data_IF_687034734415
#
_entry.id   IF_687034734415
#
_cell.length_a   1.000
_cell.length_b   1.000
_cell.length_c   1.000
_cell.angle_alpha   90.00
_cell.angle_beta   90.00
_cell.angle_gamma   90.00
#
_symmetry.space_group_name_H-M   'P 1'
#
loop_
_entity.id
_entity.type
_entity.pdbx_description
1 polymer ?
#
# COMPACT_ATOMS: atom_id res chain seq x y z
N UNK A 1 26.65 -13.14 -51.43
CA UNK A 1 26.25 -12.40 -50.08
C UNK A 1 25.10 -11.47 -50.20
N UNK A 2 24.16 -11.64 -49.55
CA UNK A 2 22.44 -11.08 -49.39
C UNK A 2 22.04 -11.31 -48.45
N UNK A 3 22.12 -9.99 -47.35
CA UNK A 3 21.57 -10.24 -45.74
C UNK A 3 20.02 -9.95 -45.88
N UNK A 4 19.87 -11.02 -45.17
CA UNK A 4 18.26 -10.92 -44.82
C UNK A 4 18.11 -10.34 -43.98
N UNK A 5 18.01 -9.13 -42.98
CA UNK A 5 17.52 -8.49 -41.98
C UNK A 5 15.96 -9.11 -41.40
N UNK A 6 15.91 -10.07 -41.08
CA UNK A 6 14.62 -10.49 -40.09
C UNK A 6 14.04 -9.43 -39.46
N UNK A 7 12.98 -8.33 -39.67
CA UNK A 7 12.18 -7.69 -38.67
C UNK A 7 10.98 -8.62 -38.46
N UNK A 8 11.55 -9.10 -37.12
CA UNK A 8 10.69 -9.41 -35.95
C UNK A 8 9.11 -8.76 -36.12
N UNK A 9 7.93 -8.98 -36.24
CA UNK A 9 6.87 -8.09 -36.22
C UNK A 9 5.88 -8.87 -34.79
N UNK A 10 6.42 -8.23 -33.56
CA UNK A 10 5.91 -8.96 -32.47
C UNK A 10 4.35 -8.45 -32.36
N UNK A 11 3.15 -9.40 -33.05
CA UNK A 11 2.14 -9.14 -32.86
C UNK A 11 1.52 -9.11 -31.58
N UNK A 12 1.45 -8.17 -30.76
CA UNK A 12 1.00 -8.24 -29.15
C UNK A 12 -0.75 -8.43 -29.60
N UNK A 13 -0.96 -9.73 -29.47
CA UNK A 13 -2.57 -9.71 -29.49
C UNK A 13 -3.24 -9.37 -27.88
N UNK A 14 -4.15 -8.39 -27.82
CA UNK A 14 -4.52 -7.53 -27.14
C UNK A 14 -6.03 -8.57 -26.92
N UNK A 15 -6.06 -9.73 -26.22
CA UNK A 15 -7.01 -10.20 -25.48
C UNK A 15 -7.80 -9.37 -24.72
N UNK A 16 -8.91 -8.42 -25.71
CA UNK A 16 -9.63 -7.85 -24.99
C UNK A 16 -10.43 -8.97 -23.60
N UNK A 17 -9.56 -8.28 -22.38
CA UNK A 17 -10.23 -8.98 -20.94
C UNK A 17 -11.56 -8.32 -20.61
N UNK A 18 -13.28 -8.77 -21.04
CA UNK A 18 -14.31 -8.54 -20.77
C UNK A 18 -14.63 -7.75 -19.28
N UNK A 19 -14.73 -6.45 -19.19
CA UNK A 19 -14.59 -5.87 -17.90
C UNK A 19 -15.86 -6.21 -17.35
N UNK A 20 -16.52 -7.61 -17.62
CA UNK A 20 -17.41 -8.12 -16.85
C UNK A 20 -16.47 -9.48 -15.92
N UNK A 21 -15.27 -9.95 -16.26
CA UNK A 21 -14.38 -10.98 -15.43
C UNK A 21 -13.64 -10.40 -14.40
N UNK A 22 -13.59 -8.68 -14.92
CA UNK A 22 -12.85 -7.43 -13.44
C UNK A 22 -13.53 -7.61 -12.58
N UNK A 23 -15.28 -7.76 -12.55
CA UNK A 23 -15.79 -7.51 -11.85
C UNK A 23 -15.93 -8.99 -10.46
N UNK A 24 -14.77 -9.84 -10.30
CA UNK A 24 -14.47 -10.73 -9.39
C UNK A 24 -13.90 -10.33 -8.95
N UNK A 25 -13.27 -9.34 -9.21
CA UNK A 25 -12.04 -9.04 -7.95
C UNK A 25 -12.13 -8.11 -6.70
N UNK A 26 -13.86 -7.92 -6.26
CA UNK A 26 -13.91 -7.95 -4.96
C UNK A 26 -14.23 -8.51 -4.16
N UNK A 27 -13.54 -9.66 -4.06
CA UNK A 27 -12.90 -10.84 -3.08
C UNK A 27 -11.71 -11.23 -2.74
N UNK A 28 -11.89 -10.74 -1.49
CA UNK A 28 -10.18 -10.78 -0.96
C UNK A 28 -9.46 -9.54 -0.87
N UNK A 29 -9.30 -9.25 -0.05
CA UNK A 29 -8.62 -7.97 1.10
C UNK A 29 -7.28 -8.20 1.34
N UNK A 30 -6.36 -9.04 0.23
CA UNK A 30 -5.21 -9.37 0.77
C UNK A 30 -3.74 -8.03 0.44
N UNK A 31 -3.27 -7.30 0.74
CA UNK A 31 -2.36 -6.91 0.79
C UNK A 31 -1.50 -8.29 1.36
N UNK A 32 -0.99 -9.43 0.62
CA UNK A 32 -0.14 -9.73 1.15
C UNK A 32 1.36 -9.80 0.98
N UNK A 33 1.74 -8.66 0.32
CA UNK A 33 3.18 -7.48 0.56
C UNK A 33 2.57 -6.30 0.66
N UNK A 34 3.21 -5.74 1.51
CA UNK A 34 3.26 -4.37 1.98
C UNK A 34 4.41 -3.70 0.96
N UNK A 35 3.82 -3.19 -0.05
CA UNK A 35 4.77 -2.21 -0.48
C UNK A 35 4.65 -0.82 0.16
N UNK A 36 5.85 -0.22 -0.01
CA UNK A 36 6.06 0.94 0.74
C UNK A 36 7.21 2.02 0.42
N UNK A 37 7.29 2.95 -0.02
CA UNK A 37 8.20 4.10 -0.24
C UNK A 37 8.96 4.93 1.14
N UNK A 38 10.28 4.46 0.84
CA UNK A 38 11.08 5.23 2.06
C UNK A 38 11.72 5.93 1.09
N UNK A 39 11.82 7.39 1.92
CA UNK A 39 12.50 8.52 1.41
C UNK A 39 13.51 8.74 2.62
N UNK A 40 14.96 9.30 2.74
CA UNK A 40 15.97 9.88 3.15
C UNK A 40 16.47 10.91 3.20
N UNK A 41 17.07 11.63 3.71
CA UNK A 41 17.54 13.05 4.08
C UNK A 41 18.77 12.56 5.49
N UNK A 42 19.92 12.20 5.41
CA UNK A 42 20.80 12.67 6.33
C UNK A 42 22.26 13.19 5.96
N UNK A 43 23.16 13.86 6.98
CA UNK A 43 24.29 14.19 7.13
C UNK A 43 25.07 13.53 7.53
N UNK A 44 24.87 12.18 8.32
CA UNK A 44 25.51 11.25 9.03
C UNK A 44 26.59 10.56 8.58
N UNK A 45 27.97 11.14 9.28
CA UNK A 45 29.08 9.84 8.72
C UNK A 45 28.72 8.57 9.99
N UNK A 46 27.90 7.60 10.31
CA UNK A 46 27.40 6.79 11.18
C UNK A 46 28.84 5.76 10.72
N UNK A 47 30.24 5.70 10.20
CA UNK A 47 30.74 5.10 10.16
C UNK A 47 31.41 4.82 11.36
N UNK A 48 31.15 3.95 11.67
CA UNK A 48 31.68 2.88 12.96
C UNK A 48 32.14 4.09 14.47
N UNK A 49 30.68 4.12 15.05
CA UNK A 49 30.73 4.63 16.30
C UNK A 49 30.10 3.28 17.05
N UNK A 50 30.25 2.17 18.04
CA UNK A 50 29.55 0.89 18.68
C UNK A 50 29.04 1.84 20.05
N UNK A 51 27.64 1.20 20.13
CA UNK A 51 27.46 2.25 21.70
C UNK A 51 26.77 3.88 21.30
N UNK A 52 26.37 3.98 20.49
CA UNK A 52 26.10 5.24 20.63
C UNK A 52 24.65 5.73 21.03
N UNK A 53 24.15 6.34 22.19
CA UNK A 53 22.88 6.54 23.41
C UNK A 53 21.93 7.18 22.09
N UNK A 54 20.74 6.59 22.16
CA UNK A 54 19.59 7.05 21.90
C UNK A 54 18.19 7.34 22.52
N UNK A 55 17.98 8.54 22.88
CA UNK A 55 16.68 8.92 23.56
C UNK A 55 15.44 9.06 22.04
N UNK A 56 14.36 8.20 22.48
CA UNK A 56 13.23 7.85 21.84
C UNK A 56 11.97 8.55 22.30
N UNK A 57 11.76 9.64 21.53
CA UNK A 57 10.25 10.26 21.87
C UNK A 57 9.04 10.56 20.46
N UNK A 58 8.14 10.56 20.91
CA UNK A 58 7.03 11.10 19.91
C UNK A 58 7.31 12.34 19.46
N UNK A 59 7.51 13.04 18.35
CA UNK A 59 7.49 14.18 17.37
C UNK A 59 6.67 15.20 18.69
N UNK A 60 4.93 14.75 18.61
CA UNK A 60 4.06 15.39 19.68
C UNK A 60 4.14 14.70 20.95
N UNK A 61 5.07 15.39 21.62
CA UNK A 61 5.50 14.77 22.99
C UNK A 61 4.28 14.88 24.40
N UNK A 62 3.01 15.44 24.17
CA UNK A 62 2.00 15.26 24.80
C UNK A 62 1.35 13.49 24.70
N UNK A 63 1.96 12.60 23.58
CA UNK A 63 1.28 11.84 23.11
C UNK A 63 2.64 10.75 23.52
N UNK A 64 3.79 10.52 24.04
CA UNK A 64 4.60 10.10 25.01
C UNK A 64 4.13 8.93 25.97
N UNK A 65 3.47 9.40 26.61
CA UNK A 65 2.36 8.07 27.32
C UNK A 65 1.60 7.40 26.45
N UNK A 66 1.15 7.63 25.29
CA UNK A 66 0.01 6.96 24.87
C UNK A 66 0.44 5.24 24.73
N UNK A 67 -0.52 4.47 24.67
CA UNK A 67 -0.18 2.96 24.71
C UNK A 67 0.39 2.53 23.05
N UNK A 68 -0.20 2.96 22.11
CA UNK A 68 0.20 2.88 21.35
C UNK A 68 1.67 3.77 20.28
N UNK A 69 2.04 4.37 21.04
CA UNK A 69 2.95 5.17 21.06
C UNK A 69 4.38 4.08 22.00
N UNK A 70 3.90 4.07 23.09
CA UNK A 70 4.97 2.66 24.06
C UNK A 70 5.12 1.81 23.49
N UNK A 71 4.03 1.37 22.30
CA UNK A 71 3.91 -0.11 21.85
C UNK A 71 4.73 -0.06 20.48
N UNK A 72 4.69 1.10 19.40
CA UNK A 72 5.58 1.35 18.65
C UNK A 72 7.28 1.73 18.58
N UNK A 73 7.21 2.25 19.97
CA UNK A 73 8.72 2.93 19.89
C UNK A 73 9.69 1.33 20.46
N UNK A 74 9.00 0.30 20.97
CA UNK A 74 9.49 -0.99 20.93
C UNK A 74 9.94 -1.58 19.53
N UNK A 75 9.83 -1.73 18.18
CA UNK A 75 9.59 -1.82 17.34
C UNK A 75 11.54 -0.87 16.94
N UNK A 76 10.74 0.05 17.05
CA UNK A 76 12.23 0.79 16.66
C UNK A 76 13.58 0.52 17.54
N UNK A 77 13.69 0.33 19.02
CA UNK A 77 14.18 -0.54 20.16
C UNK A 77 14.94 -1.40 19.69
N UNK A 78 14.34 -2.71 18.66
CA UNK A 78 14.51 -3.75 17.98
C UNK A 78 15.32 -3.66 17.28
N UNK A 79 14.99 -2.67 16.02
CA UNK A 79 15.77 -2.36 15.14
C UNK A 79 17.14 -1.51 15.21
N UNK A 80 16.96 -0.17 16.06
CA UNK A 80 18.43 0.28 16.45
C UNK A 80 19.05 -0.84 17.47
N UNK A 81 19.07 -1.98 18.57
CA UNK A 81 19.61 -2.89 18.78
C UNK A 81 20.08 -3.62 18.13
N UNK A 82 19.56 -3.92 17.50
CA UNK A 82 20.68 -5.17 15.85
C UNK A 82 21.76 -3.83 15.04
N UNK A 83 21.49 -2.98 15.12
CA UNK A 83 22.62 -1.79 14.36
C UNK A 83 23.59 -1.27 15.97
N UNK A 84 23.51 -2.20 16.98
CA UNK A 84 24.52 -1.76 18.18
C UNK A 84 24.13 -0.15 19.09
N UNK A 85 23.11 0.32 18.62
CA UNK A 85 22.26 1.68 19.42
C UNK A 85 22.42 1.14 21.10
N UNK A 86 22.25 1.80 21.87
CA UNK A 86 22.02 1.63 22.97
C UNK A 86 20.61 2.97 23.59
N UNK A 87 19.50 2.20 23.55
CA UNK A 87 18.18 3.40 24.45
C UNK A 87 18.03 2.95 25.37
N UNK A 88 18.40 4.66 25.74
CA UNK A 88 18.29 5.46 27.16
C UNK A 88 16.67 5.65 27.46
N UNK A 89 16.55 5.85 28.74
CA UNK A 89 15.23 6.46 29.10
C UNK A 89 15.62 8.06 29.28
N UNK A 90 16.56 8.27 29.87
CA UNK A 90 17.16 9.82 30.16
C UNK A 90 17.74 10.42 28.94
N UNK A 91 16.98 11.43 28.68
CA UNK A 91 17.40 12.57 27.85
C UNK A 91 18.55 12.94 27.91
N UNK A 92 19.39 13.73 28.84
CA UNK A 92 20.48 13.63 29.49
C UNK A 92 21.65 13.05 29.12
N UNK A 93 21.21 11.52 29.48
CA UNK A 93 22.42 10.90 29.04
C UNK A 93 22.49 10.36 27.26
N UNK A 94 21.75 10.72 26.33
CA UNK A 94 21.37 10.48 24.98
C UNK A 94 22.45 11.12 23.97
N UNK A 95 23.03 10.76 23.17
CA UNK A 95 24.29 11.11 22.35
C UNK A 95 23.05 11.97 20.86
N UNK A 96 22.20 11.57 20.56
CA UNK A 96 21.36 11.79 20.05
C UNK A 96 19.88 11.56 20.24
N UNK A 97 18.58 12.33 19.45
CA UNK A 97 17.05 11.98 19.91
C UNK A 97 16.84 11.95 18.95
N UNK A 98 15.97 10.67 19.15
CA UNK A 98 15.01 9.80 17.73
C UNK A 98 13.38 10.39 17.97
N UNK A 99 12.61 11.41 17.19
CA UNK A 99 11.84 11.85 17.26
C UNK A 99 11.18 11.07 15.68
N UNK A 100 9.83 10.76 16.46
CA UNK A 100 8.75 9.84 15.11
C UNK A 100 7.57 10.40 15.55
N UNK A 101 6.45 10.31 14.60
CA UNK A 101 5.30 10.36 14.17
C UNK A 101 4.63 9.77 13.18
N UNK A 102 3.70 9.14 13.53
CA UNK A 102 2.70 8.12 12.27
C UNK A 102 0.92 8.58 12.19
N UNK A 103 0.63 8.39 11.75
CA UNK A 103 -0.77 8.45 10.81
C UNK A 103 -1.42 7.20 9.74
N UNK A 104 -2.65 7.83 9.50
CA UNK A 104 -3.24 7.22 8.67
C UNK A 104 -4.52 8.01 8.35
N UNK A 105 -4.42 8.19 6.82
CA UNK A 105 -5.62 9.13 6.09
C UNK A 105 -6.35 7.90 5.05
N UNK A 106 -7.93 8.36 5.08
CA UNK A 106 -8.77 7.74 3.80
C UNK A 106 -8.49 7.94 2.67
N UNK A 107 -8.75 7.27 1.77
CA UNK A 107 -8.37 8.12 0.49
C UNK A 107 -9.81 7.09 -0.61
N UNK A 108 -10.88 8.47 -1.01
CA UNK A 108 -11.67 7.56 -1.51
C UNK A 108 -12.18 8.00 -2.65
N UNK A 109 -12.02 6.67 -3.74
CA UNK A 109 -12.25 7.00 -5.81
C UNK A 109 -13.75 6.60 -5.78
N UNK A 110 -14.02 7.11 -6.93
CA UNK A 110 -15.52 6.20 -7.35
C UNK A 110 -14.96 6.37 -8.85
N UNK A 111 -15.45 5.22 -8.89
CA UNK A 111 -14.66 4.59 -10.33
C UNK A 111 -16.21 4.30 -10.99
N UNK A 112 -16.69 4.97 -12.07
CA UNK A 112 -17.93 4.49 -12.60
C UNK A 112 -17.67 4.13 -14.35
N UNK A 113 -18.19 2.80 -14.51
CA UNK A 113 -17.91 2.00 -15.58
C UNK A 113 -18.98 1.74 -15.69
N UNK A 114 -19.87 1.69 -17.81
CA UNK A 114 -20.90 1.23 -18.15
C UNK A 114 -21.11 0.16 -17.70
N UNK A 115 -22.41 -0.27 -18.06
CA UNK A 115 -23.40 -1.22 -17.86
C UNK A 115 -23.88 -1.17 -19.23
N UNK A 116 -23.73 -2.11 -19.79
CA UNK A 116 -24.01 -2.55 -21.15
C UNK A 116 -25.09 -3.93 -20.97
N UNK A 117 -26.26 -3.45 -21.87
CA UNK A 117 -27.19 -4.47 -22.27
C UNK A 117 -26.68 -5.70 -23.30
N UNK A 118 -26.74 -6.48 -23.84
CA UNK A 118 -26.70 -7.16 -24.68
C UNK A 118 -27.80 -7.80 -25.56
N UNK A 119 -27.87 -7.51 -27.12
CA UNK A 119 -28.80 -7.88 -27.75
C UNK A 119 -28.68 -8.53 -29.08
N UNK A 120 -29.86 -9.18 -29.37
CA UNK A 120 -29.71 -9.56 -30.81
C UNK A 120 -28.97 -9.04 -32.11
N UNK A 121 -28.60 -9.61 -33.11
CA UNK A 121 -28.55 -8.79 -34.29
C UNK A 121 -29.57 -8.74 -34.64
N UNK A 122 -29.72 -7.05 -35.13
CA UNK A 122 -30.67 -6.57 -35.50
C UNK A 122 -31.19 -5.89 -34.78
N UNK A 123 -31.74 -6.14 -33.24
CA UNK A 123 -32.14 -6.20 -32.39
C UNK A 123 -31.24 -4.64 -31.26
N UNK A 124 -32.10 -3.40 -31.99
CA UNK A 124 -31.19 -2.30 -31.47
C UNK A 124 -32.00 -1.41 -30.79
N UNK A 125 -33.27 -1.94 -30.38
CA UNK A 125 -34.48 -0.97 -29.77
C UNK A 125 -34.17 -0.60 -28.73
N UNK A 126 -34.31 0.46 -27.98
CA UNK A 126 -33.76 1.01 -26.50
C UNK A 126 -34.93 1.70 -26.20
N UNK A 127 -35.95 1.88 -26.65
CA UNK A 127 -37.46 2.39 -25.87
C UNK A 127 -38.46 1.81 -26.82
N UNK A 128 -39.46 1.35 -26.53
CA UNK A 128 -40.54 0.98 -27.31
C UNK A 128 -42.09 1.17 -26.82
N UNK A 129 -43.03 2.15 -27.32
CA UNK A 129 -44.26 2.06 -26.15
C UNK A 129 -44.91 2.26 -27.37
N UNK A 130 -46.54 1.15 -27.09
CA UNK A 130 -47.32 1.36 -28.11
C UNK A 130 -48.70 1.55 -27.21
N UNK A 131 -49.71 2.05 -27.86
CA UNK A 131 -50.51 2.49 -27.58
C UNK A 131 -51.82 2.72 -28.93
N UNK A 132 -52.98 1.62 -28.77
CA UNK A 132 -53.83 2.28 -29.80
C UNK A 132 -53.20 1.37 -31.17
N UNK A 133 -53.76 2.76 -32.05
CA UNK A 133 -53.18 2.63 -33.17
C UNK A 133 -51.37 3.45 -33.74
N UNK A 134 -50.76 3.32 -32.08
CA UNK A 134 -50.03 4.14 -32.44
C UNK A 134 -48.57 3.50 -31.61
N UNK A 135 -47.22 3.48 -32.55
CA UNK A 135 -46.32 2.56 -32.19
C UNK A 135 -44.99 3.97 -32.04
N UNK A 136 -44.31 3.79 -31.23
CA UNK A 136 -43.05 4.79 -30.61
C UNK A 136 -41.85 3.62 -30.47
N UNK A 137 -40.40 4.36 -31.28
CA UNK A 137 -39.73 3.34 -31.39
C UNK A 137 -38.64 4.02 -31.12
N UNK A 138 -37.79 3.96 -30.32
CA UNK A 138 -36.24 4.43 -30.34
C UNK A 138 -35.01 3.31 -30.72
N UNK A 139 -34.18 3.85 -32.24
CA UNK A 139 -33.20 2.24 -32.18
C UNK A 139 -32.08 3.51 -31.87
N UNK A 140 -31.11 2.42 -31.56
CA UNK A 140 -29.64 2.66 -31.96
C UNK A 140 -28.74 2.18 -32.99
N UNK A 141 -27.77 2.41 -33.40
CA UNK A 141 -26.61 2.21 -33.74
C UNK A 141 -25.17 1.61 -32.86
N UNK A 142 -25.66 0.74 -32.09
CA UNK A 142 -24.89 0.55 -31.09
C UNK A 142 -23.64 -0.19 -31.84
N UNK A 143 -22.41 -0.10 -31.74
CA UNK A 143 -21.15 -1.00 -32.24
C UNK A 143 -21.32 -2.71 -31.55
N UNK A 144 -21.14 -4.10 -32.07
CA UNK A 144 -21.32 -4.89 -31.29
C UNK A 144 -22.67 -5.53 -30.80
N UNK A 145 -23.51 -5.15 -31.05
CA UNK A 145 -24.52 -5.97 -30.45
C UNK A 145 -25.01 -4.76 -28.59
N UNK A 146 -24.40 -4.00 -28.46
CA UNK A 146 -24.33 -3.29 -26.80
C UNK A 146 -24.69 -2.40 -26.53
N UNK A 147 -25.71 -1.94 -26.20
CA UNK A 147 -26.13 -0.88 -25.74
C UNK A 147 -26.03 -0.22 -24.13
N UNK A 148 -25.30 0.41 -23.71
CA UNK A 148 -24.94 1.54 -23.23
C UNK A 148 -26.10 1.66 -22.51
N UNK A 149 -27.01 1.38 -20.91
CA UNK A 149 -28.01 1.22 -20.51
C UNK A 149 -28.20 2.16 -19.04
N UNK A 150 -26.64 2.22 -18.64
CA UNK A 150 -26.36 3.18 -17.76
C UNK A 150 -25.16 2.25 -17.04
N UNK A 151 -24.69 3.89 -16.09
CA UNK A 151 -23.30 3.49 -14.75
C UNK A 151 -23.38 2.74 -14.06
N UNK A 152 -22.91 1.95 -13.25
CA UNK A 152 -22.66 2.07 -11.86
C UNK A 152 -21.36 2.24 -11.69
N UNK A 153 -21.33 3.29 -10.51
CA UNK A 153 -20.29 3.65 -9.43
C UNK A 153 -19.96 2.62 -8.84
N UNK A 154 -18.81 2.45 -8.26
CA UNK A 154 -18.10 1.89 -7.54
C UNK A 154 -17.42 2.67 -6.52
N UNK A 155 -17.34 2.51 -5.35
CA UNK A 155 -16.79 3.27 -4.22
C UNK A 155 -15.16 2.20 -3.72
N UNK A 156 -14.35 2.97 -4.08
CA UNK A 156 -13.22 2.39 -3.65
C UNK A 156 -11.85 3.23 -2.70
N UNK A 157 -12.38 2.31 -1.46
CA UNK A 157 -11.49 3.40 -0.50
C UNK A 157 -9.77 2.80 -0.44
N UNK A 158 -9.17 3.56 -0.17
CA UNK A 158 -7.49 3.11 0.55
C UNK A 158 -7.52 4.07 1.60
N UNK A 159 -6.16 3.53 2.03
CA UNK A 159 -5.64 4.23 3.35
C UNK A 159 -4.32 4.31 3.04
N UNK A 160 -3.80 5.82 3.01
CA UNK A 160 -2.39 6.13 2.99
C UNK A 160 -1.56 5.74 4.17
N UNK A 161 -0.66 5.34 4.91
CA UNK A 161 -0.04 5.33 6.21
C UNK A 161 1.31 5.58 6.25
N UNK A 162 1.75 6.18 7.26
CA UNK A 162 3.01 7.32 7.05
C UNK A 162 3.62 6.95 8.29
N UNK A 163 4.96 6.63 8.13
CA UNK A 163 5.64 7.37 9.25
C UNK A 163 6.64 8.29 8.93
N UNK A 164 7.46 9.02 9.83
CA UNK A 164 7.84 10.01 9.57
C UNK A 164 8.85 10.10 10.90
N UNK A 165 10.26 10.26 10.88
CA UNK A 165 11.07 9.94 11.87
C UNK A 165 12.34 10.92 11.52
N UNK A 166 12.81 11.71 12.40
CA UNK A 166 13.70 12.45 12.65
C UNK A 166 14.71 11.97 13.70
N UNK A 167 16.49 12.75 12.91
CA UNK A 167 17.12 12.16 14.38
C UNK A 167 17.89 13.32 14.70
N UNK A 168 18.24 13.80 16.19
CA UNK A 168 18.93 15.45 16.00
C UNK A 168 20.07 14.94 16.94
N UNK A 169 21.05 15.64 16.91
CA UNK A 169 22.23 15.57 17.52
C UNK A 169 22.30 16.33 18.77
N UNK A 170 22.30 15.61 19.93
CA UNK A 170 22.79 16.32 21.47
C UNK A 170 23.56 17.71 21.71
N UNK A 171 24.34 17.75 20.87
CA UNK A 171 25.63 18.33 20.85
C UNK A 171 25.01 19.82 20.47
N UNK A 172 24.40 19.60 19.34
CA UNK A 172 24.17 21.10 18.73
C UNK A 172 22.86 21.22 18.25
N UNK A 173 22.16 19.91 18.59
CA UNK A 173 20.66 19.99 18.31
C UNK A 173 19.84 20.29 16.71
N UNK A 174 20.74 19.88 15.84
CA UNK A 174 21.04 20.21 14.61
C UNK A 174 20.27 18.53 14.37
N UNK A 175 19.26 18.89 13.17
CA UNK A 175 18.89 17.37 12.94
C UNK A 175 19.63 16.89 11.78
N UNK A 176 20.01 15.63 11.88
CA UNK A 176 21.12 14.69 11.23
C UNK A 176 20.57 14.03 10.13
N UNK A 177 19.20 13.19 10.24
CA UNK A 177 18.59 12.03 10.08
C UNK A 177 17.21 12.81 9.78
N UNK A 178 16.41 12.88 8.37
CA UNK A 178 15.21 12.57 8.16
C UNK A 178 14.76 11.39 7.74
N UNK A 179 13.90 10.36 8.04
CA UNK A 179 13.12 9.26 7.46
C UNK A 179 11.92 9.57 6.77
N UNK A 180 11.01 9.21 6.22
CA UNK A 180 9.89 9.21 5.57
C UNK A 180 9.45 7.45 5.03
N UNK A 181 8.43 6.62 5.93
CA UNK A 181 7.95 5.93 5.16
C UNK A 181 6.47 5.99 4.85
N UNK A 182 6.21 5.48 3.66
CA UNK A 182 4.40 6.03 3.14
C UNK A 182 4.22 4.09 2.13
N UNK A 183 2.90 3.74 2.63
CA UNK A 183 2.24 2.85 2.39
C UNK A 183 0.90 3.21 1.63
N UNK A 184 0.06 2.67 0.53
CA UNK A 184 -1.31 2.45 0.27
C UNK A 184 -1.58 1.23 0.48
N UNK A 185 -2.84 0.96 1.29
CA UNK A 185 -3.71 -0.43 0.87
C UNK A 185 -5.19 -0.30 1.29
N UNK A 186 -5.46 -1.57 1.61
CA UNK A 186 -6.70 -1.80 1.31
C UNK A 186 -7.30 -1.73 3.58
N UNK A 187 -6.53 -2.31 4.09
CA UNK A 187 -6.58 -3.04 5.20
C UNK A 187 -6.68 -1.07 6.43
N UNK A 188 -7.91 -1.31 6.78
CA UNK A 188 -8.01 0.05 7.79
C UNK A 188 -7.26 -0.12 8.83
N UNK A 189 -6.42 -0.20 8.80
CA UNK A 189 -5.08 -0.62 10.54
C UNK A 189 -3.97 -0.34 10.41
N UNK A 190 -3.78 1.17 11.18
CA UNK A 190 -1.88 1.01 11.27
C UNK A 190 -1.20 0.33 11.99
N UNK A 191 -1.98 -0.48 13.19
CA UNK A 191 -1.14 -1.43 13.82
C UNK A 191 -0.83 -2.61 12.88
N UNK A 192 -1.66 -3.02 11.37
CA UNK A 192 -1.40 -4.25 10.82
C UNK A 192 0.06 -3.83 9.97
N UNK A 193 0.44 -2.71 9.60
CA UNK A 193 1.80 -2.49 9.27
C UNK A 193 2.28 -1.93 9.88
N UNK A 194 2.47 -1.17 10.99
CA UNK A 194 3.66 -0.87 11.65
C UNK A 194 4.27 -0.97 12.37
N UNK A 195 4.67 -2.52 11.99
CA UNK A 195 5.83 -2.96 11.88
C UNK A 195 7.04 -3.22 11.05
N UNK A 196 6.10 -3.19 10.11
CA UNK A 196 6.80 -3.66 8.14
C UNK A 196 7.28 -1.97 8.24
N UNK A 197 6.42 -0.93 8.34
CA UNK A 197 6.83 0.55 8.04
C UNK A 197 8.32 1.10 9.02
N UNK A 198 8.13 0.72 9.89
CA UNK A 198 9.58 0.69 10.79
C UNK A 198 10.81 -0.27 10.49
N UNK A 199 10.36 -1.33 10.03
CA UNK A 199 11.35 -2.42 9.14
C UNK A 199 12.02 -1.88 8.30
N UNK A 200 11.08 -1.18 7.53
CA UNK A 200 10.83 -0.30 5.97
C UNK A 200 12.38 0.40 6.19
N UNK A 201 12.17 1.48 7.22
CA UNK A 201 13.08 2.59 7.31
C UNK A 201 14.51 1.79 7.82
N UNK A 202 14.83 0.40 8.38
CA UNK A 202 16.06 0.26 8.53
C UNK A 202 16.80 -1.04 7.89
N UNK A 203 16.15 -1.37 6.50
CA UNK A 203 16.34 -2.00 5.56
C UNK A 203 17.49 -1.40 5.32
N UNK A 204 18.02 -0.43 4.80
CA UNK A 204 19.13 0.08 4.12
C UNK A 204 19.71 1.12 5.48
N UNK A 205 19.40 1.40 6.47
CA UNK A 205 19.88 2.38 7.33
C UNK A 205 21.06 2.50 7.59
N UNK A 206 21.56 3.65 7.02
CA UNK A 206 21.13 5.07 7.47
C UNK A 206 20.66 5.99 5.68
N UNK A 207 21.37 4.57 4.88
CA UNK A 207 20.87 4.50 3.26
C UNK A 207 22.30 5.49 2.69
N UNK A 208 21.44 5.68 1.38
CA UNK A 208 21.94 7.07 0.75
C UNK A 208 21.09 7.85 0.82
N UNK A 209 21.82 9.22 1.41
CA UNK A 209 21.30 10.24 1.12
C UNK A 209 20.52 10.97 0.13
N UNK A 210 19.61 11.25 0.27
CA UNK A 210 18.36 12.07 -1.07
C UNK A 210 18.32 10.99 -2.21
N UNK A 211 17.83 9.40 -1.63
CA UNK A 211 17.17 8.46 -2.40
C UNK A 211 16.01 8.48 -2.43
N UNK A 212 14.93 7.70 -3.07
CA UNK A 212 14.04 7.05 -3.06
C UNK A 212 13.98 5.85 -3.34
N UNK A 213 13.64 5.05 -1.80
CA UNK A 213 13.84 3.51 -2.25
C UNK A 213 12.23 2.90 -2.43
N UNK A 214 11.97 1.58 -3.25
CA UNK A 214 11.06 1.04 -3.08
C UNK A 214 11.11 -0.22 -2.50
N UNK A 215 10.34 -0.68 -1.56
CA UNK A 215 10.66 -1.72 -0.86
C UNK A 215 9.06 -2.42 -1.16
N UNK A 216 8.89 -3.92 -0.68
CA UNK A 216 8.26 -4.84 -0.70
C UNK A 216 8.06 -6.45 0.52
N UNK A 217 7.35 -5.84 1.29
CA UNK A 217 7.53 -6.98 2.25
C UNK A 217 6.41 -8.32 2.16
N UNK A 218 6.54 -9.21 2.91
CA UNK A 218 5.72 -9.86 3.17
C UNK A 218 5.47 -10.11 4.08
N UNK A 219 3.90 -10.58 4.48
CA UNK A 219 3.17 -10.66 5.58
C UNK A 219 3.67 -11.52 6.47
N UNK A 220 4.40 -12.77 6.49
CA UNK A 220 4.84 -13.10 7.51
C UNK A 220 6.71 -12.06 8.08
N UNK A 221 6.66 -11.16 7.35
CA UNK A 221 7.77 -10.67 8.06
C UNK A 221 6.89 -9.32 8.62
N UNK A 222 6.18 -8.61 8.02
CA UNK A 222 5.49 -7.47 8.70
C UNK A 222 4.21 -7.30 9.70
N UNK A 223 3.50 -8.84 9.22
CA UNK A 223 2.63 -9.43 10.49
C UNK A 223 2.36 -10.69 10.63
N UNK A 224 3.33 -11.61 11.36
CA UNK A 224 3.61 -12.69 11.26
C UNK A 224 2.18 -13.66 12.23
N UNK A 225 1.49 -12.79 12.94
CA UNK A 225 0.44 -13.20 13.63
C UNK A 225 -0.92 -13.50 12.64
N UNK A 226 -1.04 -12.21 11.50
CA UNK A 226 -2.09 -12.57 10.78
C UNK A 226 -1.78 -13.27 9.50
N UNK A 227 -0.33 -13.57 9.45
CA UNK A 227 -0.31 -14.01 8.22
C UNK A 227 -0.27 -16.13 8.68
N UNK A 228 0.03 -16.37 10.05
CA UNK A 228 -0.24 -17.78 10.82
C UNK A 228 -1.61 -17.80 10.77
N UNK A 229 -2.46 -16.84 11.10
CA UNK A 229 -3.74 -17.25 11.49
C UNK A 229 -4.68 -17.23 9.79
N UNK A 230 -4.32 -16.58 8.79
CA UNK A 230 -4.47 -16.55 7.75
C UNK A 230 -4.01 -18.44 7.05
N UNK A 231 -3.30 -18.76 7.19
CA UNK A 231 -2.63 -20.01 7.03
C UNK A 231 -3.24 -21.37 7.51
N UNK A 232 -3.92 -21.00 8.86
CA UNK A 232 -4.26 -22.07 9.42
C UNK A 232 -5.94 -22.20 8.89
N UNK A 233 -6.80 -20.80 8.65
CA UNK A 233 -8.14 -20.51 7.90
C UNK A 233 -7.83 -21.27 6.69
N UNK A 234 -7.12 -21.28 6.08
CA UNK A 234 -6.58 -21.43 4.46
C UNK A 234 -6.73 -23.26 4.78
N UNK A 235 -6.07 -24.18 5.59
CA UNK A 235 -5.97 -25.32 6.02
C UNK A 235 -7.32 -25.84 6.35
N UNK A 236 -8.01 -24.94 7.30
CA UNK A 236 -9.44 -25.50 8.03
C UNK A 236 -10.45 -25.47 6.85
N UNK A 237 -10.14 -24.47 5.77
CA UNK A 237 -11.14 -24.63 4.41
C UNK A 237 -10.85 -25.82 3.38
N UNK A 238 -9.44 -26.41 3.56
CA UNK A 238 -8.99 -27.08 2.40
C UNK A 238 -9.59 -28.80 3.32
N UNK A 239 -9.49 -28.83 4.67
CA UNK A 239 -10.13 -29.79 4.92
C UNK A 239 -11.81 -30.35 5.11
N UNK A 240 -12.01 -28.96 5.03
CA UNK A 240 -14.12 -28.77 5.33
C UNK A 240 -14.29 -29.66 4.05
N UNK A 241 -13.68 -29.14 2.82
CA UNK A 241 -13.90 -29.78 1.35
C UNK A 241 -13.87 -30.97 0.85
N UNK A 242 -12.55 -31.73 1.42
CA UNK A 242 -12.60 -33.04 1.37
C UNK A 242 -13.33 -33.79 2.33
N UNK A 243 -14.37 -33.26 3.44
CA UNK A 243 -15.27 -34.26 3.95
C UNK A 243 -16.26 -34.14 2.98
#
# INVERSE_FOLDING_TARGET
MKSYTKFLFVLLIFLGISPQDASTITLYNNEYKLEMVVEVFHDLEFKKIDNIKLFISHKQHSMNNDLEYRTYKKLFKNELEKLNYVIVDDQDEADFFLEFEYGMNESIKFINYPIYKYTRKGDNVIYEKKRDNFEFRIKTKSPRNRILIGYKTLRDVSYHRYLNVDIFSSDNQLKVYQGKVESEGKINSLPYVMNGLVHGLFIDFPGNSSSINVYELSEDIYNPNAYQKRQNSNMERLIRRRN
#
